data_IF_687264305599
#
_entry.id   IF_687264305599
#
_cell.length_a   1.000
_cell.length_b   1.000
_cell.length_c   1.000
_cell.angle_alpha   90.00
_cell.angle_beta   90.00
_cell.angle_gamma   90.00
#
_symmetry.space_group_name_H-M   'P 1'
#
loop_
_entity.id
_entity.type
_entity.pdbx_description
1 polymer ?
#
# COMPACT_ATOMS: atom_id res chain seq x y z
N UNK A 1 -21.58 14.59 60.92
CA UNK A 1 -20.86 14.20 60.19
C UNK A 1 -20.30 13.01 59.21
N UNK A 2 -21.09 13.01 58.01
CA UNK A 2 -21.60 12.18 57.06
C UNK A 2 -21.33 12.97 55.57
N UNK A 3 -20.00 12.72 55.20
CA UNK A 3 -19.60 13.29 53.84
C UNK A 3 -19.85 11.77 53.04
N UNK A 4 -20.83 11.82 52.04
CA UNK A 4 -20.96 11.30 50.97
C UNK A 4 -19.91 11.47 50.06
N UNK A 5 -18.81 10.68 49.77
CA UNK A 5 -18.10 11.15 48.22
C UNK A 5 -18.97 10.46 47.28
N UNK A 6 -19.32 10.99 46.49
CA UNK A 6 -20.18 10.72 45.32
C UNK A 6 -19.20 10.40 44.03
N UNK A 7 -18.41 9.48 44.07
CA UNK A 7 -17.54 9.10 42.34
C UNK A 7 -18.62 9.05 41.42
N UNK A 8 -18.42 9.77 40.58
CA UNK A 8 -18.90 10.28 39.36
C UNK A 8 -17.65 9.39 38.69
N UNK A 9 -17.78 8.09 37.86
CA UNK A 9 -17.19 7.42 37.30
C UNK A 9 -17.53 8.04 35.93
N UNK A 10 -16.03 9.06 35.17
CA UNK A 10 -16.29 9.34 34.15
C UNK A 10 -16.03 7.60 32.95
N UNK A 11 -16.77 7.65 32.26
CA UNK A 11 -16.58 6.74 31.40
C UNK A 11 -16.01 7.32 29.90
N UNK A 12 -14.83 7.24 29.85
CA UNK A 12 -14.35 7.76 28.83
C UNK A 12 -14.59 7.10 27.34
N UNK A 13 -15.62 7.83 26.72
CA UNK A 13 -15.80 6.99 25.61
C UNK A 13 -14.70 7.62 24.26
N UNK A 14 -13.86 6.58 23.98
CA UNK A 14 -13.14 7.09 22.74
C UNK A 14 -13.95 6.23 21.77
N UNK A 15 -14.48 7.80 21.02
CA UNK A 15 -14.47 7.76 19.90
C UNK A 15 -13.77 7.41 19.16
N UNK A 16 -13.14 5.80 18.78
CA UNK A 16 -12.17 5.95 17.38
C UNK A 16 -12.86 6.14 16.37
N UNK A 17 -12.50 7.30 15.76
CA UNK A 17 -12.82 7.74 14.53
C UNK A 17 -12.80 7.13 13.63
N UNK A 18 -14.13 6.35 12.74
CA UNK A 18 -13.87 5.30 11.72
C UNK A 18 -13.03 5.94 10.29
N UNK A 19 -11.69 5.82 9.67
CA UNK A 19 -11.39 6.23 9.23
C UNK A 19 -12.57 6.35 8.01
N UNK A 20 -12.35 7.02 6.81
CA UNK A 20 -12.72 7.13 5.02
C UNK A 20 -12.99 5.74 4.87
N UNK A 21 -14.23 5.31 4.34
CA UNK A 21 -14.45 4.03 3.72
C UNK A 21 -13.59 4.41 2.41
N UNK A 22 -13.07 3.03 1.63
CA UNK A 22 -12.65 2.91 0.80
C UNK A 22 -12.72 2.14 -0.54
N UNK A 23 -12.69 2.09 -1.71
CA UNK A 23 -12.75 0.29 -2.78
C UNK A 23 -11.71 0.19 -3.38
N UNK A 24 -11.62 -1.11 -3.17
CA UNK A 24 -10.37 -1.79 -3.86
C UNK A 24 -11.65 -3.15 -5.26
N UNK A 25 -10.86 -3.19 -6.28
CA UNK A 25 -11.54 -3.38 -7.19
C UNK A 25 -10.54 -4.89 -7.13
N UNK A 26 -11.06 -6.03 -6.85
CA UNK A 26 -9.95 -7.30 -6.81
C UNK A 26 -10.61 -7.83 -7.96
N UNK A 27 -10.04 -8.82 -8.90
CA UNK A 27 -9.84 -9.97 -9.41
C UNK A 27 -11.12 -11.10 -8.54
N UNK A 28 -12.20 -11.61 -9.35
CA UNK A 28 -13.27 -12.45 -8.56
C UNK A 28 -12.10 -13.93 -8.21
N UNK A 29 -11.57 -13.84 -8.99
CA UNK A 29 -10.65 -15.19 -8.57
C UNK A 29 -9.44 -15.19 -7.42
N UNK A 30 -9.12 -13.85 -7.15
CA UNK A 30 -8.07 -13.79 -6.53
C UNK A 30 -9.07 -13.66 -4.74
N UNK A 31 -10.15 -12.94 -4.86
CA UNK A 31 -11.23 -13.12 -3.95
C UNK A 31 -11.82 -14.41 -3.38
N UNK A 32 -12.24 -15.53 -4.81
CA UNK A 32 -12.12 -16.55 -4.23
C UNK A 32 -10.79 -17.18 -3.45
N UNK A 33 -9.68 -17.20 -3.98
CA UNK A 33 -8.32 -18.08 -3.93
C UNK A 33 -8.41 -17.85 -2.02
N UNK A 34 -8.16 -16.57 -1.79
CA UNK A 34 -7.87 -15.93 -0.63
C UNK A 34 -8.81 -15.60 0.25
N UNK A 35 -10.23 -16.00 -0.30
CA UNK A 35 -11.76 -16.40 0.48
C UNK A 35 -11.74 -14.54 1.25
N UNK A 36 -11.29 -13.45 0.56
CA UNK A 36 -11.42 -12.45 0.86
C UNK A 36 -12.80 -11.91 1.23
N UNK A 37 -12.82 -11.15 2.41
CA UNK A 37 -14.22 -10.70 3.06
C UNK A 37 -13.93 -9.17 3.08
N UNK A 38 -15.24 -8.12 3.04
CA UNK A 38 -14.98 -6.68 3.17
C UNK A 38 -14.63 -6.16 4.59
N UNK A 39 -14.99 -7.12 5.46
CA UNK A 39 -14.89 -6.81 7.12
C UNK A 39 -13.27 -7.23 7.29
N UNK A 40 -13.02 -8.02 6.69
CA UNK A 40 -11.30 -8.64 7.21
C UNK A 40 -10.46 -8.08 6.22
N UNK A 41 -10.71 -6.61 5.28
CA UNK A 41 -9.82 -6.54 4.35
C UNK A 41 -8.81 -5.22 4.65
N UNK A 42 -9.16 -4.80 5.87
CA UNK A 42 -8.16 -3.95 6.72
C UNK A 42 -7.01 -4.57 7.39
N UNK A 43 -7.58 -6.34 7.85
CA UNK A 43 -6.52 -6.58 8.46
C UNK A 43 -5.37 -7.46 7.20
N UNK A 44 -6.00 -7.86 6.38
CA UNK A 44 -5.53 -8.59 5.13
C UNK A 44 -4.41 -7.10 4.34
N UNK A 45 -4.86 -5.98 4.54
CA UNK A 45 -4.33 -5.21 3.55
C UNK A 45 -3.18 -5.11 4.80
N UNK A 46 -3.14 -5.00 6.09
CA UNK A 46 -1.80 -4.43 6.87
C UNK A 46 -0.64 -5.74 7.10
N UNK A 47 -1.22 -7.10 6.69
CA UNK A 47 -0.63 -8.40 6.34
C UNK A 47 0.20 -8.39 5.36
N UNK A 48 -0.58 -8.14 4.95
CA UNK A 48 0.14 -7.64 2.75
C UNK A 48 1.28 -7.07 3.02
N UNK A 49 0.77 -5.80 3.51
CA UNK A 49 2.09 -4.80 3.46
C UNK A 49 3.33 -4.88 4.41
N UNK A 50 3.32 -5.70 5.73
CA UNK A 50 4.33 -5.85 6.63
C UNK A 50 5.03 -7.03 6.10
N UNK A 51 4.49 -8.15 5.31
CA UNK A 51 5.20 -9.44 4.58
C UNK A 51 6.04 -8.75 3.09
N UNK A 52 5.25 -7.96 2.43
CA UNK A 52 5.62 -7.39 1.08
C UNK A 52 6.21 -6.54 0.59
N UNK A 53 6.00 -5.33 1.40
CA UNK A 53 6.55 -4.22 1.29
C UNK A 53 8.34 -4.00 0.98
N UNK A 54 8.89 -4.56 1.92
CA UNK A 54 10.52 -4.31 1.14
C UNK A 54 11.02 -5.29 0.29
N UNK A 55 10.35 -6.21 -0.17
CA UNK A 55 10.51 -7.09 -1.15
C UNK A 55 10.04 -6.58 -2.18
N UNK A 56 8.97 -5.22 -2.19
CA UNK A 56 8.68 -5.01 -3.77
C UNK A 56 9.03 -3.77 -3.98
N UNK A 57 9.94 -2.98 -2.82
CA UNK A 57 10.67 -1.93 -3.27
C UNK A 57 12.12 -2.51 -3.94
N UNK A 58 12.17 -3.67 -3.84
CA UNK A 58 13.57 -4.00 -4.11
C UNK A 58 13.13 -4.67 -6.07
N UNK A 59 12.00 -3.75 -6.49
CA UNK A 59 11.05 -4.85 -7.49
C UNK A 59 12.07 -3.61 -8.56
N UNK A 60 13.13 -3.89 -9.83
CA UNK A 60 13.17 -3.16 -10.52
C UNK A 60 12.53 -2.71 -12.00
N UNK A 61 11.35 -3.32 -12.25
CA UNK A 61 10.52 -3.45 -12.99
C UNK A 61 8.78 -3.99 -12.20
N UNK A 62 7.91 -3.15 -12.79
CA UNK A 62 6.44 -3.16 -12.50
C UNK A 62 5.93 -2.29 -13.29
N UNK A 63 4.54 -3.30 -13.44
CA UNK A 63 3.57 -2.04 -14.58
C UNK A 63 3.66 -3.03 -16.07
N UNK A 64 3.46 -2.09 -16.87
CA UNK A 64 3.79 -2.16 -18.48
C UNK A 64 3.89 -1.42 -19.15
N UNK A 65 3.59 0.28 -18.81
CA UNK A 65 4.17 1.37 -19.34
C UNK A 65 4.90 2.40 -18.36
N UNK A 66 5.56 3.28 -18.42
CA UNK A 66 5.82 4.58 -18.46
C UNK A 66 6.03 5.38 -18.97
N UNK A 67 5.49 6.60 -18.37
CA UNK A 67 5.68 7.20 -17.47
C UNK A 67 3.56 7.50 -16.59
N UNK A 68 3.48 6.27 -17.13
CA UNK A 68 1.78 6.39 -16.88
C UNK A 68 1.72 5.06 -16.14
N UNK A 69 0.34 5.55 -15.18
CA UNK A 69 0.77 4.46 -14.11
C UNK A 69 -0.14 3.32 -14.87
N UNK A 70 0.27 1.74 -14.21
CA UNK A 70 -0.35 0.80 -14.54
C UNK A 70 -1.68 0.29 -13.82
N UNK A 71 -2.43 -0.23 -14.32
CA UNK A 71 -3.67 -0.56 -14.22
C UNK A 71 -4.13 -2.53 -14.46
N UNK A 72 -5.30 -2.75 -13.57
CA UNK A 72 -5.53 -4.01 -14.00
C UNK A 72 -5.96 -4.45 -15.42
N UNK A 73 -5.71 -5.55 -15.81
CA UNK A 73 -6.03 -5.79 -17.28
C UNK A 73 -7.49 -5.99 -17.42
N UNK A 74 -7.68 -5.06 -19.16
CA UNK A 74 -8.93 -5.31 -18.97
C UNK A 74 -9.61 -6.60 -18.98
N UNK A 75 -11.00 -6.98 -18.93
CA UNK A 75 -11.63 -8.47 -18.97
C UNK A 75 -11.72 -9.17 -17.96
N UNK A 76 -11.22 -8.60 -16.94
CA UNK A 76 -11.54 -9.37 -15.45
C UNK A 76 -12.19 -8.98 -14.95
N UNK A 77 -13.27 -9.91 -14.57
CA UNK A 77 -14.27 -9.72 -13.74
C UNK A 77 -13.96 -9.06 -12.20
N UNK A 78 -14.17 -7.73 -11.98
CA UNK A 78 -13.70 -7.31 -10.79
C UNK A 78 -14.92 -7.09 -9.96
N UNK A 79 -15.01 -7.71 -8.59
CA UNK A 79 -15.29 -7.46 -7.12
C UNK A 79 -15.11 -6.19 -6.46
N UNK A 80 -16.10 -4.90 -5.91
CA UNK A 80 -16.00 -3.90 -5.38
C UNK A 80 -15.85 -4.19 -4.24
N UNK A 81 -15.00 -4.07 -3.56
CA UNK A 81 -14.67 -4.47 -2.38
C UNK A 81 -14.49 -3.12 -1.22
N UNK A 82 -15.34 -2.69 -0.57
CA UNK A 82 -15.64 -1.71 0.37
C UNK A 82 -15.07 -2.22 2.13
N UNK A 83 -14.36 -0.80 2.49
CA UNK A 83 -13.56 -0.79 3.67
C UNK A 83 -12.95 0.27 4.78
N UNK A 84 -12.64 0.72 5.19
CA UNK A 84 -12.25 1.06 5.95
C UNK A 84 -11.05 0.93 7.08
N UNK A 85 -9.80 1.15 5.62
CA UNK A 85 -8.50 1.29 6.27
C UNK A 85 -7.46 1.59 7.55
N UNK A 86 -6.84 0.86 7.86
CA UNK A 86 -5.83 1.87 8.59
C UNK A 86 -5.40 2.99 7.84
N UNK A 87 -5.04 3.58 8.60
CA UNK A 87 -4.57 5.29 7.71
C UNK A 87 -3.32 4.90 7.56
N UNK A 88 -2.19 4.49 8.09
CA UNK A 88 -1.25 4.61 7.91
C UNK A 88 -0.81 3.21 6.81
N UNK A 89 -1.44 2.21 6.88
CA UNK A 89 -0.86 0.91 5.75
C UNK A 89 -1.93 1.34 4.35
N UNK A 90 -3.03 2.80 4.73
CA UNK A 90 -3.74 2.95 3.76
C UNK A 90 -2.51 4.13 3.09
N UNK A 91 -1.98 5.11 2.91
CA UNK A 91 -0.73 5.88 2.85
C UNK A 91 0.47 4.93 2.26
N UNK A 92 0.79 3.82 3.16
CA UNK A 92 1.56 3.05 2.47
C UNK A 92 1.56 2.29 1.11
N UNK A 93 0.12 1.99 0.66
CA UNK A 93 0.14 0.89 -0.08
C UNK A 93 0.18 2.21 -1.31
N UNK A 94 -0.61 3.75 -0.84
CA UNK A 94 -0.22 4.51 -1.84
C UNK A 94 1.02 5.03 -2.64
N UNK A 95 1.60 5.11 -1.84
CA UNK A 95 3.16 5.79 -1.51
C UNK A 95 4.01 4.04 -2.61
N UNK A 96 3.70 3.31 -1.85
CA UNK A 96 4.38 2.00 -3.04
C UNK A 96 4.07 1.87 -4.16
N UNK A 97 2.82 1.75 -4.82
CA UNK A 97 2.01 1.99 -5.65
C UNK A 97 2.54 3.01 -6.89
N UNK A 98 2.58 4.63 -6.11
CA UNK A 98 3.12 5.14 -6.69
C UNK A 98 4.79 4.98 -7.08
N UNK A 99 5.43 4.88 -6.73
CA UNK A 99 6.72 4.69 -6.11
C UNK A 99 7.29 3.06 -7.35
N UNK A 100 6.25 2.41 -7.43
CA UNK A 100 6.13 1.03 -8.19
C UNK A 100 5.34 1.22 -9.12
N UNK A 101 4.77 3.00 -9.76
CA UNK A 101 3.92 2.84 -11.68
C UNK A 101 2.87 2.18 -11.70
N UNK A 102 2.37 1.59 -10.62
CA UNK A 102 0.70 0.77 -10.79
C UNK A 102 -0.35 1.65 -9.50
N UNK A 103 -1.55 1.20 -10.29
CA UNK A 103 -2.38 1.85 -9.38
C UNK A 103 -2.72 0.88 -7.68
N UNK A 104 -3.87 1.57 -7.01
CA UNK A 104 -3.37 0.46 -5.42
C UNK A 104 -4.33 -1.07 -5.62
N UNK A 105 -5.04 -0.44 -6.78
CA UNK A 105 -6.02 -1.96 -6.87
C UNK A 105 -5.00 -3.10 -7.32
N UNK A 106 -4.07 -2.37 -8.26
CA UNK A 106 -3.11 -3.69 -9.25
C UNK A 106 -2.26 -4.07 -8.38
N UNK A 107 -1.57 -3.04 -7.21
CA UNK A 107 -0.97 -3.34 -6.28
C UNK A 107 -1.30 -4.19 -5.46
N UNK A 108 -2.43 -4.42 -4.74
CA UNK A 108 -3.21 -4.92 -3.71
C UNK A 108 -3.35 -6.37 -4.20
N UNK A 109 -3.68 -6.54 -5.69
CA UNK A 109 -4.10 -7.69 -6.39
C UNK A 109 -2.61 -8.59 -6.53
N UNK A 110 -1.51 -7.63 -6.94
CA UNK A 110 -0.01 -8.26 -6.93
C UNK A 110 -0.03 -9.34 -5.36
N UNK A 111 0.20 -8.46 -4.64
CA UNK A 111 0.27 -8.54 -3.10
C UNK A 111 -0.43 -9.92 -3.08
N UNK A 112 -1.80 -9.84 -3.19
CA UNK A 112 -2.49 -11.18 -2.68
C UNK A 112 -2.72 -12.59 -3.72
N UNK A 113 -1.97 -12.02 -4.93
CA UNK A 113 -2.09 -12.87 -5.76
C UNK A 113 -0.27 -13.93 -5.23
N UNK A 114 0.77 -12.96 -5.09
CA UNK A 114 1.84 -13.61 -4.35
C UNK A 114 2.31 -13.91 -2.88
N UNK A 115 0.59 -13.80 -2.20
CA UNK A 115 0.20 -14.60 -1.03
C UNK A 115 0.20 -15.62 -0.80
N UNK A 116 -0.55 -16.06 -2.72
CA UNK A 116 -1.01 -17.40 -2.74
C UNK A 116 -0.71 -18.35 -3.39
N UNK A 117 0.82 -17.88 -4.59
CA UNK A 117 1.45 -18.43 -5.12
C UNK A 117 2.83 -18.86 -4.73
N UNK A 118 3.21 -18.36 -3.54
CA UNK A 118 4.94 -17.61 -3.31
C UNK A 118 5.78 -16.99 -4.06
N UNK A 119 5.23 -16.54 -5.93
CA UNK A 119 5.82 -16.39 -6.93
C UNK A 119 5.28 -15.08 -7.01
N UNK A 120 5.95 -14.17 -7.62
CA UNK A 120 5.37 -12.67 -7.81
C UNK A 120 4.76 -12.83 -9.07
N UNK A 121 3.38 -12.47 -9.92
CA UNK A 121 2.78 -12.90 -10.98
C UNK A 121 4.07 -12.42 -12.28
N UNK A 122 4.26 -13.26 -13.18
CA UNK A 122 4.97 -13.22 -14.24
C UNK A 122 4.79 -12.23 -14.88
N UNK A 123 3.11 -12.50 -15.15
CA UNK A 123 2.77 -11.00 -16.02
C UNK A 123 3.13 -9.77 -16.02
N UNK A 124 3.41 -9.65 -14.62
CA UNK A 124 3.33 -7.84 -13.63
C UNK A 124 4.97 -7.42 -13.52
N UNK A 125 6.06 -8.96 -13.70
CA UNK A 125 7.44 -8.52 -13.41
C UNK A 125 8.28 -8.24 -14.77
N UNK A 126 8.08 -8.38 -15.79
CA UNK A 126 8.85 -8.19 -17.31
C UNK A 126 8.20 -6.67 -17.74
N UNK A 127 7.88 -5.84 -16.71
CA UNK A 127 6.86 -4.03 -16.83
C UNK A 127 8.15 -3.24 -17.23
N UNK A 128 7.70 -2.20 -17.13
CA UNK A 128 8.22 -0.89 -17.42
C UNK A 128 8.98 -0.92 -15.98
N UNK A 129 10.14 0.06 -16.11
CA UNK A 129 11.22 0.65 -14.88
C UNK A 129 9.94 1.00 -14.28
N UNK A 130 10.43 0.66 -12.71
CA UNK A 130 9.39 1.15 -11.36
C UNK A 130 10.25 2.89 -11.70
N UNK A 131 9.49 4.08 -10.94
CA UNK A 131 9.83 5.04 -10.44
C UNK A 131 10.90 5.07 -9.48
N UNK A 132 10.84 4.58 -8.36
CA UNK A 132 12.19 4.02 -7.45
C UNK A 132 13.57 3.65 -8.66
N UNK A 133 13.15 2.59 -9.07
CA UNK A 133 14.34 2.66 -9.93
C UNK A 133 14.94 3.43 -11.10
N UNK A 134 14.08 4.18 -11.67
CA UNK A 134 14.61 5.34 -12.29
C UNK A 134 15.17 6.53 -11.55
N UNK A 135 14.94 7.20 -10.61
CA UNK A 135 14.93 7.73 -9.22
C UNK A 135 16.41 7.42 -8.87
N UNK A 136 16.78 5.99 -8.34
CA UNK A 136 17.99 5.90 -7.97
C UNK A 136 18.60 5.56 -9.10
N UNK A 137 18.57 5.59 -10.80
CA UNK A 137 19.30 4.86 -11.66
C UNK A 137 19.91 7.46 -11.96
N UNK A 138 18.91 7.73 -11.78
CA UNK A 138 19.08 9.46 -11.81
C UNK A 138 19.46 10.43 -11.39
N UNK A 139 19.09 9.90 -10.03
CA UNK A 139 19.61 10.44 -8.31
C UNK A 139 21.66 10.42 -8.89
N UNK A 140 21.78 11.62 -8.90
CA UNK A 140 23.41 11.70 -8.32
C UNK A 140 23.66 11.05 -7.22
N UNK A 141 24.93 10.68 -6.82
CA UNK A 141 25.20 10.42 -5.25
C UNK A 141 24.88 11.55 -4.29
N UNK A 142 24.06 11.43 -2.73
CA UNK A 142 23.93 12.63 -2.10
C UNK A 142 25.00 13.42 -1.86
N UNK A 143 26.05 13.09 -1.78
CA UNK A 143 27.26 13.78 -1.21
C UNK A 143 27.65 14.88 -2.77
N UNK A 144 27.15 14.71 -3.58
CA UNK A 144 27.87 15.72 -4.48
C UNK A 144 26.36 17.20 -4.75
N UNK A 145 25.11 16.67 -4.81
CA UNK A 145 24.26 17.99 -4.23
C UNK A 145 24.49 19.11 -2.92
N UNK A 146 24.73 17.82 -1.54
CA UNK A 146 24.49 18.81 -0.55
C UNK A 146 26.21 19.95 -0.31
N UNK A 147 27.12 19.37 -1.13
CA UNK A 147 28.41 20.30 -1.15
C UNK A 147 28.11 21.10 -2.27
N UNK A 148 27.41 21.57 -3.28
CA UNK A 148 27.09 22.40 -4.09
C UNK A 148 26.10 23.51 -3.63
N UNK A 149 25.46 22.86 -2.58
CA UNK A 149 24.27 23.83 -2.26
C UNK A 149 24.63 24.47 -0.67
N UNK A 150 24.96 23.77 -0.20
CA UNK A 150 26.15 24.17 1.37
C UNK A 150 27.69 23.94 0.96
N UNK A 151 28.18 24.90 0.64
CA UNK A 151 29.94 25.04 0.98
C UNK A 151 29.87 25.45 2.33
N UNK A 152 31.21 24.81 2.88
CA UNK A 152 31.16 24.89 4.54
C UNK A 152 31.83 26.19 4.78
N UNK A 153 31.37 26.92 5.31
CA UNK A 153 32.23 28.04 5.64
C UNK A 153 33.20 28.37 5.80
N UNK A 154 34.32 28.88 5.50
CA UNK A 154 36.02 28.87 5.68
C UNK A 154 36.07 29.65 7.38
#
# INVERSE_FOLDING_TARGET
MGLKEEVSSKREITFRKKGTPVTLLIPEQIVHLRKLKPNKLSQELSFLLKKYQKCALEKKFLGRSFPAVSYQRKGLKLKKMNFRPNEKDWVTLGVLALGLGVSRCLLFTILAEWENTNEIPYYQTGGALTKITLLREISPPKNRFFSQLFPSPS
#
